data_IF_630249429440
#
_entry.id   IF_630249429440
#
_cell.length_a   1.000
_cell.length_b   1.000
_cell.length_c   1.000
_cell.angle_alpha   90.00
_cell.angle_beta   90.00
_cell.angle_gamma   90.00
#
_symmetry.space_group_name_H-M   'P 1'
#
loop_
_entity.id
_entity.type
_entity.pdbx_description
1 polymer ?
#
# COMPACT_ATOMS: atom_id res chain seq x y z
N UNK A 1 5.55 13.98 -38.05
CA UNK A 1 4.77 14.93 -37.14
C UNK A 1 3.51 15.07 -37.20
N UNK A 2 2.56 15.19 -38.14
CA UNK A 2 0.97 15.73 -38.29
C UNK A 2 -0.06 14.30 -38.01
N UNK A 3 1.11 12.94 -38.50
CA UNK A 3 -0.06 11.68 -38.48
C UNK A 3 0.56 11.08 -37.09
N UNK A 4 1.45 11.36 -36.48
CA UNK A 4 1.87 10.82 -35.09
C UNK A 4 0.79 11.81 -34.19
N UNK A 5 0.84 12.71 -34.33
CA UNK A 5 -0.57 13.61 -33.73
C UNK A 5 -1.77 13.17 -32.97
N UNK A 6 -2.34 12.90 -34.71
CA UNK A 6 -3.50 12.31 -35.01
C UNK A 6 -3.74 11.18 -35.03
N UNK A 7 -2.93 10.20 -34.38
CA UNK A 7 -2.66 8.48 -34.26
C UNK A 7 -2.85 8.91 -32.58
N UNK A 8 -2.37 9.31 -31.93
CA UNK A 8 -2.13 10.06 -30.28
C UNK A 8 -3.19 10.35 -29.85
N UNK A 9 -4.80 11.29 -30.54
CA UNK A 9 -5.56 12.20 -30.12
C UNK A 9 -6.95 10.65 -30.44
N UNK A 10 -5.98 10.20 -31.63
CA UNK A 10 -7.46 8.97 -31.65
C UNK A 10 -7.04 7.82 -30.59
N UNK A 11 -5.99 7.69 -30.34
CA UNK A 11 -5.80 6.70 -29.15
C UNK A 11 -6.13 7.12 -27.87
N UNK A 12 -6.05 8.26 -28.05
CA UNK A 12 -6.58 9.00 -26.67
C UNK A 12 -8.35 8.86 -26.03
N UNK A 13 -8.76 9.20 -27.17
CA UNK A 13 -10.20 9.16 -27.60
C UNK A 13 -10.77 7.36 -27.43
N UNK A 14 -9.85 6.80 -27.97
CA UNK A 14 -10.52 4.90 -27.82
C UNK A 14 -9.99 4.74 -26.12
N UNK A 15 -8.93 5.47 -25.68
CA UNK A 15 -8.92 4.37 -24.37
C UNK A 15 -9.67 5.25 -23.10
N UNK A 16 -10.16 6.84 -23.60
CA UNK A 16 -11.35 7.16 -22.53
C UNK A 16 -12.58 6.60 -22.72
N UNK A 17 -12.53 5.97 -24.04
CA UNK A 17 -14.20 5.86 -24.12
C UNK A 17 -14.10 4.31 -23.53
N UNK A 18 -13.09 3.19 -23.67
CA UNK A 18 -12.66 2.14 -23.10
C UNK A 18 -13.17 1.93 -21.45
N UNK A 19 -12.78 3.26 -21.22
CA UNK A 19 -12.73 3.33 -19.90
C UNK A 19 -14.24 4.09 -18.68
N UNK A 20 -15.36 4.01 -20.51
CA UNK A 20 -16.47 4.71 -20.33
C UNK A 20 -16.22 6.11 -19.46
N UNK A 21 -15.07 6.84 -19.61
CA UNK A 21 -14.99 8.50 -18.74
C UNK A 21 -14.68 8.09 -17.83
N UNK A 22 -14.24 7.15 -16.92
CA UNK A 22 -14.14 6.75 -15.34
C UNK A 22 -12.62 6.87 -15.53
N UNK A 23 -12.30 8.34 -14.93
CA UNK A 23 -10.81 8.60 -15.27
C UNK A 23 -10.00 8.61 -13.45
N UNK A 24 -11.53 8.40 -12.53
CA UNK A 24 -10.67 8.81 -11.42
C UNK A 24 -10.46 7.30 -10.83
N UNK A 25 -8.97 6.99 -10.40
CA UNK A 25 -7.83 5.90 -10.40
C UNK A 25 -7.79 6.53 -8.66
N UNK A 26 -8.13 5.68 -7.84
CA UNK A 26 -7.55 5.79 -6.96
C UNK A 26 -6.03 4.60 -6.72
N UNK A 27 -4.87 4.97 -5.75
CA UNK A 27 -3.71 4.65 -6.00
C UNK A 27 -3.76 3.99 -4.58
N UNK A 28 -3.13 3.12 -4.28
CA UNK A 28 -2.75 2.47 -3.01
C UNK A 28 -1.62 2.84 -1.81
N UNK A 29 -1.15 3.88 -2.53
CA UNK A 29 0.16 4.43 -2.30
C UNK A 29 -0.03 5.17 -0.30
N UNK A 30 -1.14 5.57 -0.36
CA UNK A 30 -1.71 6.40 0.83
C UNK A 30 -2.59 5.99 1.60
N UNK A 31 -3.13 4.56 1.09
CA UNK A 31 -3.65 4.11 2.13
C UNK A 31 -2.30 3.13 2.58
N UNK A 32 -1.00 2.15 1.80
CA UNK A 32 -0.13 2.12 2.59
C UNK A 32 0.61 2.81 3.58
N UNK A 33 0.85 4.52 3.25
CA UNK A 33 1.55 5.13 4.24
C UNK A 33 0.73 5.13 5.57
N UNK A 34 -0.77 5.35 5.45
CA UNK A 34 -1.70 5.95 6.50
C UNK A 34 -1.14 4.35 7.45
N UNK A 35 -1.98 3.13 6.62
CA UNK A 35 -1.19 2.00 7.61
C UNK A 35 -0.28 1.49 8.42
N UNK A 36 1.30 2.11 7.62
CA UNK A 36 2.31 2.26 8.04
C UNK A 36 2.69 2.99 9.34
N UNK A 37 1.50 4.32 9.27
CA UNK A 37 1.62 5.38 10.41
C UNK A 37 0.40 4.87 11.18
N UNK A 38 0.08 4.32 11.54
CA UNK A 38 -1.20 3.65 12.12
C UNK A 38 -0.14 2.35 13.36
N UNK A 39 0.95 2.09 12.32
CA UNK A 39 1.59 0.77 13.25
C UNK A 39 2.43 1.58 13.64
N UNK A 40 2.88 2.30 13.49
CA UNK A 40 4.12 3.05 14.39
C UNK A 40 3.29 3.72 15.77
N UNK A 41 2.09 4.42 15.45
CA UNK A 41 1.18 4.84 16.52
C UNK A 41 0.59 3.74 17.59
N UNK A 42 0.60 2.41 16.93
CA UNK A 42 0.19 1.77 17.97
C UNK A 42 2.10 0.85 18.83
N UNK A 43 2.98 0.81 17.81
CA UNK A 43 4.04 0.65 18.68
C UNK A 43 4.73 2.03 19.68
N UNK A 44 4.28 2.83 19.40
CA UNK A 44 4.22 4.53 20.64
C UNK A 44 3.33 4.15 21.57
N UNK A 45 2.31 3.93 21.58
CA UNK A 45 1.38 4.19 22.83
C UNK A 45 1.33 2.48 23.63
N UNK A 46 1.76 1.72 22.97
CA UNK A 46 2.46 0.57 23.93
C UNK A 46 3.58 0.49 24.43
N UNK A 47 4.76 1.31 23.77
CA UNK A 47 5.63 1.83 24.73
C UNK A 47 5.54 2.75 26.24
N UNK A 48 4.65 3.49 25.71
CA UNK A 48 4.53 4.40 26.38
C UNK A 48 2.70 4.94 27.08
N UNK A 49 3.03 4.41 28.72
CA UNK A 49 1.85 3.82 29.24
C UNK A 49 1.39 5.20 30.01
N UNK A 50 1.58 6.15 29.35
CA UNK A 50 1.11 7.73 30.40
C UNK A 50 -0.65 8.13 29.91
N UNK A 51 -1.45 8.84 30.54
CA UNK A 51 -2.91 9.17 30.11
C UNK A 51 -2.51 9.60 29.18
N UNK A 52 -4.05 9.47 28.25
CA UNK A 52 -4.09 9.72 26.47
C UNK A 52 -4.56 11.62 26.85
N UNK A 53 -4.00 12.32 26.61
CA UNK A 53 -4.31 13.71 26.73
C UNK A 53 -4.89 14.09 25.13
N UNK A 54 -6.21 14.33 24.81
CA UNK A 54 -7.04 14.37 23.83
C UNK A 54 -6.10 14.86 22.34
N UNK A 55 -5.05 15.71 22.23
CA UNK A 55 -4.10 16.28 21.48
C UNK A 55 -2.97 15.27 20.99
N UNK A 56 -2.58 14.37 21.64
CA UNK A 56 -1.46 13.60 21.45
C UNK A 56 -1.51 12.90 20.15
N UNK A 57 -2.26 12.10 19.54
CA UNK A 57 -2.85 11.43 18.30
C UNK A 57 -2.22 12.44 17.19
N UNK A 58 -2.89 14.02 16.89
CA UNK A 58 -2.64 14.47 16.02
C UNK A 58 -1.11 14.71 15.75
N UNK A 59 -0.29 15.29 17.56
CA UNK A 59 0.74 15.49 17.63
C UNK A 59 1.63 14.36 17.22
N UNK A 60 1.56 12.95 17.31
CA UNK A 60 2.13 11.86 16.38
C UNK A 60 2.28 11.93 14.99
N UNK A 61 0.96 11.86 15.10
CA UNK A 61 1.08 12.01 13.71
C UNK A 61 1.25 13.07 12.78
N UNK A 62 1.54 13.99 12.82
CA UNK A 62 2.65 15.38 12.89
C UNK A 62 4.06 14.92 12.72
N UNK A 63 4.44 14.32 13.71
CA UNK A 63 5.75 13.71 13.94
C UNK A 63 6.03 13.00 12.93
N UNK A 64 5.33 11.81 13.08
CA UNK A 64 4.95 10.80 11.64
C UNK A 64 5.23 11.39 10.08
N UNK A 65 4.84 12.49 10.22
CA UNK A 65 4.69 13.29 9.08
C UNK A 65 6.18 13.28 8.78
N UNK A 66 6.90 14.26 10.16
CA UNK A 66 7.86 15.44 9.84
C UNK A 66 9.75 14.01 10.20
N UNK A 67 9.20 13.54 10.65
CA UNK A 67 10.45 12.76 11.61
C UNK A 67 9.73 11.17 11.83
N UNK A 68 9.36 10.57 10.52
CA UNK A 68 9.34 8.79 10.77
C UNK A 68 10.36 8.12 11.27
N UNK A 69 10.40 7.33 12.17
CA UNK A 69 11.85 6.30 12.56
C UNK A 69 11.77 5.58 11.28
N UNK A 70 13.99 5.52 11.58
CA UNK A 70 14.30 5.14 10.41
C UNK A 70 14.08 3.94 9.88
N UNK A 71 13.62 2.93 10.70
CA UNK A 71 13.06 1.71 10.35
C UNK A 71 11.79 1.78 9.66
N UNK A 72 10.54 2.21 10.32
CA UNK A 72 9.69 2.22 9.50
C UNK A 72 9.60 3.07 8.27
N UNK A 73 10.69 4.12 8.61
CA UNK A 73 11.00 4.69 6.94
C UNK A 73 11.62 4.12 5.91
N UNK A 74 12.43 2.47 6.40
CA UNK A 74 13.19 1.74 5.35
C UNK A 74 11.32 0.61 4.75
N UNK A 75 11.23 0.45 5.70
CA UNK A 75 9.32 -0.32 5.29
C UNK A 75 8.78 0.59 3.97
N UNK A 76 8.54 1.45 4.75
CA UNK A 76 7.95 2.49 3.88
C UNK A 76 8.27 2.62 2.41
N UNK A 77 10.08 2.61 2.27
CA UNK A 77 10.77 2.88 1.30
C UNK A 77 10.33 1.55 0.04
N UNK A 78 10.69 0.29 1.16
CA UNK A 78 10.70 -1.06 0.46
C UNK A 78 9.07 -1.43 0.09
N UNK A 79 8.22 -1.16 1.11
CA UNK A 79 6.38 -1.30 0.35
C UNK A 79 6.00 -0.43 -1.06
N UNK A 80 6.40 1.14 -0.87
CA UNK A 80 6.64 1.87 -1.99
C UNK A 80 7.24 1.34 -3.30
N UNK A 81 8.40 0.33 -3.29
CA UNK A 81 8.97 0.00 -4.22
C UNK A 81 8.03 -1.04 -4.95
N UNK A 82 7.20 -2.32 -3.86
CA UNK A 82 6.43 -3.42 -3.85
C UNK A 82 5.56 -2.95 -4.64
N UNK A 83 4.58 -1.76 -3.98
CA UNK A 83 3.69 -1.16 -4.56
C UNK A 83 3.35 -0.69 -6.34
N UNK A 84 4.78 -0.01 -6.73
CA UNK A 84 5.43 0.24 -8.28
C UNK A 84 5.32 -0.77 -8.74
N UNK A 85 5.95 -1.76 -8.57
CA UNK A 85 6.33 -3.09 -8.97
C UNK A 85 4.63 -3.74 -9.11
N UNK A 86 3.91 -3.99 -8.37
CA UNK A 86 2.79 -4.73 -8.07
C UNK A 86 2.17 -3.92 -9.47
N UNK A 87 1.63 -2.22 -9.65
CA UNK A 87 1.34 -1.87 -9.92
C UNK A 87 1.41 -1.89 -11.71
N UNK A 88 2.82 -2.24 -12.16
CA UNK A 88 3.07 -2.67 -13.23
C UNK A 88 2.87 -4.00 -13.70
N UNK A 89 2.25 -4.62 -12.75
CA UNK A 89 1.66 -6.03 -13.39
C UNK A 89 -0.02 -6.45 -13.05
N UNK A 90 0.33 -6.28 -14.72
CA UNK A 90 -1.48 -6.49 -14.93
C UNK A 90 -2.59 -7.52 -14.49
N UNK A 91 -1.48 -8.62 -14.21
CA UNK A 91 -3.06 -9.84 -12.76
C UNK A 91 -2.67 -8.79 -11.59
N UNK A 92 -1.97 -8.07 -10.97
CA UNK A 92 -1.91 -7.47 -9.58
C UNK A 92 -3.17 -6.65 -9.80
N UNK A 93 -2.68 -5.65 -10.55
CA UNK A 93 -3.56 -4.76 -10.87
C UNK A 93 -5.27 -4.82 -10.83
N UNK A 94 -5.32 -5.92 -11.73
CA UNK A 94 -6.61 -5.70 -12.49
C UNK A 94 -7.48 -6.98 -11.67
N UNK A 95 -6.78 -7.95 -10.83
CA UNK A 95 -7.45 -8.68 -9.96
C UNK A 95 -7.76 -8.53 -8.72
N UNK A 96 -7.28 -7.09 -8.17
CA UNK A 96 -7.37 -7.35 -6.15
C UNK A 96 -7.36 -5.95 -6.51
N UNK A 97 -8.10 -4.89 -5.00
CA UNK A 97 -8.62 -3.93 -4.62
C UNK A 97 -7.22 -3.31 -4.21
N UNK A 98 -7.16 -1.51 -4.56
CA UNK A 98 -6.19 -0.84 -4.03
C UNK A 98 -5.67 -1.27 -2.88
N UNK A 99 -6.74 -1.45 -1.18
CA UNK A 99 -6.12 -1.55 -0.51
C UNK A 99 -5.88 -2.90 -0.32
N UNK A 100 -6.22 -3.93 -0.62
CA UNK A 100 -5.48 -5.64 -0.74
C UNK A 100 -4.22 -5.18 -1.22
N UNK A 101 -3.67 -4.54 -2.39
CA UNK A 101 -2.50 -4.32 -2.96
C UNK A 101 -1.77 -3.60 -1.95
N UNK A 102 -1.73 -2.62 -1.52
CA UNK A 102 -1.35 -1.72 -0.48
C UNK A 102 -0.96 -2.34 0.85
N UNK A 103 -2.18 -3.75 1.41
CA UNK A 103 -1.74 -4.61 2.58
C UNK A 103 -0.55 -5.77 2.35
N UNK A 104 -0.96 -6.12 1.30
CA UNK A 104 0.04 -7.18 0.50
C UNK A 104 1.40 -6.66 0.45
N UNK A 105 1.78 -5.34 -0.35
CA UNK A 105 3.18 -5.12 -0.86
C UNK A 105 3.73 -4.35 0.70
N UNK A 106 2.75 -4.07 1.79
CA UNK A 106 3.02 -3.46 3.47
C UNK A 106 3.21 -4.95 3.78
N UNK A 107 2.98 -5.92 3.65
CA UNK A 107 3.20 -7.42 4.51
C UNK A 107 4.31 -7.60 3.74
N UNK A 108 4.56 -7.88 2.38
CA UNK A 108 6.09 -8.13 2.34
C UNK A 108 6.67 -7.09 2.93
N UNK A 109 7.01 -6.01 2.27
CA UNK A 109 8.07 -5.20 3.02
C UNK A 109 8.11 -5.31 4.90
N UNK A 110 7.34 -5.65 5.93
CA UNK A 110 7.72 -5.68 6.71
C UNK A 110 8.51 -7.35 6.85
N UNK A 111 8.24 -8.26 6.16
CA UNK A 111 8.92 -9.23 5.83
C UNK A 111 10.18 -9.15 5.64
N UNK A 112 10.45 -9.03 4.43
CA UNK A 112 11.41 -8.31 4.04
C UNK A 112 12.16 -7.55 5.11
N UNK A 113 12.05 -6.96 5.95
CA UNK A 113 12.63 -6.15 7.00
C UNK A 113 12.80 -6.55 8.02
N UNK A 114 12.43 -8.16 8.25
CA UNK A 114 12.55 -8.80 9.29
C UNK A 114 12.11 -8.24 10.51
N UNK A 115 10.31 -6.97 10.18
CA UNK A 115 9.86 -6.76 11.10
C UNK A 115 8.54 -7.61 11.61
N UNK A 116 8.30 -7.42 12.81
CA UNK A 116 7.33 -7.60 13.48
C UNK A 116 5.55 -6.72 13.66
N UNK A 117 4.80 -7.92 13.09
CA UNK A 117 3.62 -6.85 13.11
C UNK A 117 3.45 -6.48 15.05
N UNK A 118 2.57 -5.55 15.03
CA UNK A 118 2.64 -5.02 16.34
C UNK A 118 1.15 -6.32 17.29
N UNK A 119 0.01 -6.82 16.47
CA UNK A 119 -0.49 -7.46 17.05
C UNK A 119 -0.32 -8.46 15.34
N UNK A 120 -1.43 -9.80 15.75
CA UNK A 120 -1.80 -11.15 15.23
C UNK A 120 -2.42 -10.74 13.58
N UNK A 121 -1.92 -11.38 12.64
CA UNK A 121 -2.30 -11.25 11.20
C UNK A 121 -3.52 -10.84 11.19
N UNK A 122 -4.38 -11.44 11.77
CA UNK A 122 -6.01 -11.57 12.28
C UNK A 122 -6.30 -10.06 12.18
N UNK A 123 -6.07 -9.88 13.25
CA UNK A 123 -6.55 -8.21 14.45
C UNK A 123 -5.73 -6.80 13.32
N UNK A 124 -4.90 -7.26 12.28
CA UNK A 124 -4.15 -6.46 11.61
C UNK A 124 -5.28 -6.37 10.10
N UNK A 125 -5.59 -7.41 9.85
CA UNK A 125 -6.15 -7.27 8.66
C UNK A 125 -7.70 -6.95 9.13
N UNK A 126 -8.16 -7.51 10.02
CA UNK A 126 -9.91 -7.16 10.95
C UNK A 126 -9.78 -5.77 11.05
N UNK A 127 -8.49 -4.78 11.47
CA UNK A 127 -8.10 -3.56 11.41
C UNK A 127 -8.68 -2.60 10.54
N UNK A 128 -6.92 -3.02 9.07
CA UNK A 128 -6.87 -1.84 8.33
C UNK A 128 -7.69 -2.57 6.79
N UNK A 129 -7.96 -3.59 7.10
CA UNK A 129 -8.79 -4.39 5.76
C UNK A 129 -10.47 -4.72 6.00
N UNK A 130 -10.55 -4.43 6.86
CA UNK A 130 -12.45 -4.38 7.24
C UNK A 130 -13.27 -3.67 6.19
N UNK A 131 -12.72 -2.16 5.70
CA UNK A 131 -13.45 -1.39 5.01
C UNK A 131 -13.67 -2.20 3.47
N UNK A 132 -13.10 -3.68 3.07
CA UNK A 132 -12.78 -3.69 1.68
C UNK A 132 -13.51 -5.40 2.31
N UNK A 133 -13.76 -5.64 3.11
CA UNK A 133 -14.14 -7.12 3.83
C UNK A 133 -12.81 -8.09 3.16
N UNK A 134 -11.65 -7.44 3.99
CA UNK A 134 -10.62 -8.21 3.42
C UNK A 134 -10.52 -9.86 3.96
N UNK A 135 -9.69 -10.96 3.44
CA UNK A 135 -8.97 -11.76 4.74
C UNK A 135 -7.77 -11.63 4.77
N UNK A 136 -7.20 -12.42 5.61
CA UNK A 136 -6.20 -12.80 5.60
C UNK A 136 -5.43 -13.54 4.59
N UNK A 137 -6.35 -14.47 4.07
CA UNK A 137 -6.01 -15.14 2.88
C UNK A 137 -5.54 -14.47 1.45
N UNK A 138 -6.69 -12.80 1.28
CA UNK A 138 -6.60 -12.91 0.46
C UNK A 138 -4.80 -11.58 0.27
N UNK A 139 -5.04 -11.09 1.62
CA UNK A 139 -3.22 -10.72 1.71
C UNK A 139 -2.18 -11.62 1.80
N UNK A 140 -2.24 -12.66 2.46
CA UNK A 140 -1.20 -13.71 2.14
C UNK A 140 -0.87 -14.07 0.75
N UNK A 141 -2.19 -13.89 -0.37
CA UNK A 141 -2.08 -14.69 -1.73
C UNK A 141 -1.13 -13.58 -2.50
N UNK A 142 -1.70 -12.06 -2.35
CA UNK A 142 -1.16 -11.15 -2.50
C UNK A 142 0.79 -10.79 -2.66
N UNK A 143 0.90 -11.41 -1.30
CA UNK A 143 2.22 -11.54 -0.73
C UNK A 143 3.18 -12.63 -1.57
N UNK A 144 2.53 -13.62 -1.72
CA UNK A 144 2.78 -14.59 -2.64
C UNK A 144 3.25 -14.10 -4.29
N UNK A 145 2.25 -13.83 -4.70
CA UNK A 145 2.20 -13.26 -6.14
C UNK A 145 2.83 -12.14 -6.65
N UNK A 146 2.89 -11.42 -5.86
CA UNK A 146 3.96 -9.80 -5.54
C UNK A 146 5.78 -10.86 -5.50
N UNK A 147 5.85 -11.44 -4.46
CA UNK A 147 7.15 -11.85 -4.61
C UNK A 147 7.28 -13.01 -5.56
N UNK A 148 6.52 -13.94 -6.36
CA UNK A 148 6.78 -14.64 -7.83
C UNK A 148 6.78 -13.96 -8.59
N UNK A 149 6.43 -12.65 -8.68
CA UNK A 149 6.03 -11.72 -10.04
C UNK A 149 7.83 -10.60 -10.01
N UNK A 150 8.62 -10.73 -8.38
CA UNK A 150 9.80 -10.10 -8.69
C UNK A 150 10.91 -11.26 -8.56
N UNK A 151 10.66 -12.49 -8.43
CA UNK A 151 11.51 -13.34 -8.00
C UNK A 151 11.83 -14.10 -10.10
N UNK A 152 10.70 -13.70 -10.54
CA UNK A 152 10.79 -13.80 -12.35
C UNK A 152 10.95 -12.56 -12.70
N UNK A 153 11.17 -11.04 -12.43
CA UNK A 153 11.07 -10.00 -13.27
C UNK A 153 12.80 -10.46 -13.10
N UNK A 154 13.51 -11.04 -12.58
CA UNK A 154 15.06 -10.51 -12.54
C UNK A 154 15.66 -11.50 -13.38
N UNK A 155 15.32 -12.19 -14.16
CA UNK A 155 16.04 -12.69 -15.62
C UNK A 155 15.65 -11.87 -16.85
#
# INVERSE_FOLDING_TARGET
MKRMRSSLVTSELLLVRALDYELEVELPFTFCLNTLRGMGLIHYITAHTSPINPGWQKEIMRRMEQDMEDELSAIGRLAWMFLWDGLCSPKIALMHTMPGIALGCLYLALRTANADLPMTMSEWVDMWGASENMSVQAVRGLYKQNLDYMLVADI
#
